data_IF_735318802116
#
_entry.id   IF_735318802116
#
_cell.length_a   1.000
_cell.length_b   1.000
_cell.length_c   1.000
_cell.angle_alpha   90.00
_cell.angle_beta   90.00
_cell.angle_gamma   90.00
#
_symmetry.space_group_name_H-M   'P 1'
#
loop_
_entity.id
_entity.type
_entity.pdbx_description
1 polymer ?
#
# COMPACT_ATOMS: atom_id res chain seq x y z
N UNK A 1 3.80 0.46 -22.42
CA UNK A 1 4.85 1.14 -22.77
C UNK A 1 5.13 0.17 -23.69
N UNK A 2 5.62 -0.99 -24.43
CA UNK A 2 6.03 -0.61 -25.78
C UNK A 2 5.18 -0.17 -26.67
N UNK A 3 4.38 -0.01 -27.15
CA UNK A 3 3.63 0.77 -27.58
C UNK A 3 4.35 2.46 -27.74
N UNK A 4 4.88 2.90 -26.97
CA UNK A 4 5.23 4.20 -26.45
C UNK A 4 6.36 4.41 -25.56
N UNK A 5 7.51 3.67 -26.50
CA UNK A 5 8.50 3.34 -25.89
C UNK A 5 9.16 4.79 -25.49
N UNK A 6 9.45 6.16 -26.17
CA UNK A 6 9.47 6.75 -25.23
C UNK A 6 8.88 7.88 -24.53
N UNK A 7 8.09 7.29 -23.73
CA UNK A 7 6.77 7.87 -22.68
C UNK A 7 7.53 7.15 -21.55
N UNK A 8 7.44 7.76 -20.19
CA UNK A 8 7.92 7.18 -18.81
C UNK A 8 7.03 7.36 -18.14
N UNK A 9 6.75 5.97 -17.54
CA UNK A 9 5.01 5.62 -17.02
C UNK A 9 5.52 5.42 -15.10
N UNK A 10 5.34 6.71 -14.65
CA UNK A 10 5.18 6.58 -12.99
C UNK A 10 4.02 6.04 -12.66
N UNK A 11 4.10 4.21 -12.24
CA UNK A 11 3.24 3.88 -11.59
C UNK A 11 2.74 3.58 -10.25
N UNK A 12 2.13 3.48 -9.73
CA UNK A 12 1.85 3.08 -8.62
C UNK A 12 1.06 2.10 -7.58
N UNK A 13 1.33 1.26 -6.65
CA UNK A 13 0.27 0.54 -6.18
C UNK A 13 -0.56 1.58 -5.17
N UNK A 14 -1.57 1.62 -4.95
CA UNK A 14 -2.52 2.79 -4.40
C UNK A 14 -2.25 2.18 -2.70
N UNK A 15 -1.83 3.01 -2.16
CA UNK A 15 -1.90 3.12 -0.74
C UNK A 15 -3.15 2.93 0.02
N UNK A 16 -3.91 1.28 -0.01
CA UNK A 16 -5.26 1.24 0.70
C UNK A 16 -5.21 1.10 2.24
N UNK A 17 -5.70 1.61 2.92
CA UNK A 17 -5.62 1.45 4.87
C UNK A 17 -5.26 0.17 4.99
N UNK A 18 -4.56 0.29 6.33
CA UNK A 18 -4.58 -1.40 7.34
C UNK A 18 -5.92 -1.76 7.13
N UNK A 19 -6.98 -1.47 7.61
CA UNK A 19 -8.30 -2.02 7.56
C UNK A 19 -8.27 -2.85 6.32
N UNK A 20 -8.03 -2.68 4.97
CA UNK A 20 -8.16 -2.84 3.69
C UNK A 20 -7.94 -4.31 3.96
N UNK A 21 -6.36 -4.82 4.62
CA UNK A 21 -5.75 -6.08 4.50
C UNK A 21 -6.30 -7.55 5.37
N UNK A 22 -7.37 -6.13 6.84
CA UNK A 22 -8.36 -7.22 7.60
C UNK A 22 -9.63 -7.87 6.83
N UNK A 23 -10.03 -6.27 5.82
CA UNK A 23 -11.21 -7.46 5.45
C UNK A 23 -10.39 -8.30 4.50
N UNK A 24 -9.41 -8.50 3.84
CA UNK A 24 -9.00 -9.52 3.08
C UNK A 24 -8.93 -10.60 3.28
N UNK A 25 -8.04 -10.34 4.79
CA UNK A 25 -7.88 -11.67 5.67
C UNK A 25 -9.51 -12.24 6.79
N UNK A 26 -10.28 -11.72 6.48
CA UNK A 26 -11.66 -11.95 7.19
C UNK A 26 -12.27 -12.69 6.03
N UNK A 27 -12.26 -12.35 4.70
CA UNK A 27 -12.58 -12.47 3.57
C UNK A 27 -12.12 -14.18 2.98
N UNK A 28 -10.93 -14.48 3.57
CA UNK A 28 -10.25 -15.30 2.63
C UNK A 28 -9.44 -15.21 1.70
N UNK A 29 -9.25 -13.60 0.65
CA UNK A 29 -8.77 -13.45 -0.35
C UNK A 29 -7.79 -13.23 -0.13
N UNK A 30 -6.86 -13.25 1.05
CA UNK A 30 -5.45 -12.81 0.94
C UNK A 30 -4.65 -13.55 -0.15
N UNK A 31 -4.50 -14.85 -0.50
CA UNK A 31 -4.18 -15.90 -1.23
C UNK A 31 -4.07 -15.19 -2.98
N UNK A 32 -5.27 -14.59 -3.11
CA UNK A 32 -5.79 -14.30 -4.39
C UNK A 32 -5.24 -13.04 -4.62
N UNK A 33 -5.23 -12.16 -3.55
CA UNK A 33 -4.63 -10.36 -3.88
C UNK A 33 -3.05 -10.85 -3.86
N UNK A 34 -1.77 -11.40 -3.25
CA UNK A 34 -0.96 -11.36 -3.32
C UNK A 34 -0.34 -12.29 -4.80
N UNK A 35 -1.23 -13.28 -5.11
CA UNK A 35 -1.26 -13.59 -6.44
C UNK A 35 -0.79 -12.67 -7.18
N UNK A 36 -1.85 -11.37 -7.56
CA UNK A 36 -2.41 -10.46 -8.70
C UNK A 36 -1.11 -9.85 -8.36
N UNK A 37 -0.87 -9.30 -7.05
CA UNK A 37 0.02 -8.48 -7.09
C UNK A 37 1.84 -8.89 -7.28
N UNK A 38 1.73 -10.14 -7.50
CA UNK A 38 2.71 -10.77 -8.12
C UNK A 38 3.02 -10.79 -9.42
N UNK A 39 1.80 -10.86 -9.75
CA UNK A 39 1.30 -10.56 -11.77
C UNK A 39 1.46 -9.69 -12.08
N UNK A 40 1.03 -9.04 -11.65
CA UNK A 40 1.06 -6.95 -11.85
C UNK A 40 2.92 -6.46 -11.56
N UNK A 41 3.27 -7.36 -11.00
CA UNK A 41 5.19 -7.02 -10.64
C UNK A 41 5.87 -7.94 -11.76
N UNK A 42 5.41 -9.10 -12.12
CA UNK A 42 6.13 -9.70 -13.04
C UNK A 42 5.90 -9.13 -14.59
N UNK A 43 4.25 -8.49 -14.52
CA UNK A 43 4.28 -8.17 -15.69
C UNK A 43 4.55 -6.25 -16.16
N UNK A 44 4.65 -5.93 -15.52
CA UNK A 44 4.92 -4.05 -15.75
C UNK A 44 6.41 -4.05 -15.44
N UNK A 45 7.70 -4.93 -14.12
CA UNK A 45 8.83 -4.83 -14.28
C UNK A 45 9.68 -5.21 -15.59
N UNK A 46 9.50 -5.97 -15.77
CA UNK A 46 10.62 -6.40 -17.46
C UNK A 46 9.96 -4.65 -18.43
N UNK A 47 9.40 -3.72 -18.13
CA UNK A 47 9.72 -2.84 -19.23
C UNK A 47 10.72 -1.52 -18.70
N UNK A 48 11.46 -0.98 -19.37
CA UNK A 48 12.49 -0.13 -18.88
C UNK A 48 11.98 1.70 -19.05
N UNK A 49 10.79 1.62 -19.42
CA UNK A 49 9.95 2.95 -19.19
C UNK A 49 8.75 2.90 -18.55
N UNK A 50 8.95 2.05 -17.18
CA UNK A 50 7.90 2.06 -16.43
C UNK A 50 8.65 1.55 -15.09
N UNK A 51 8.46 2.90 -14.47
CA UNK A 51 8.75 2.95 -13.02
C UNK A 51 7.56 2.90 -11.76
N UNK A 52 7.69 1.38 -10.84
CA UNK A 52 6.56 1.11 -10.11
C UNK A 52 6.80 1.09 -8.67
N UNK A 53 5.94 2.11 -8.12
CA UNK A 53 5.97 2.44 -6.59
C UNK A 53 5.17 0.91 -5.74
N UNK A 54 5.32 0.85 -4.70
CA UNK A 54 4.81 -0.20 -3.62
C UNK A 54 4.16 0.52 -2.34
N UNK A 55 3.78 2.07 -2.58
CA UNK A 55 2.75 2.87 -1.70
C UNK A 55 1.72 1.72 -0.80
N UNK A 56 1.35 0.74 -1.44
CA UNK A 56 0.42 -0.02 -0.89
C UNK A 56 1.06 -0.42 0.22
N UNK A 57 2.53 -0.62 0.61
CA UNK A 57 3.10 -1.26 1.56
C UNK A 57 3.97 -0.04 3.03
N UNK A 58 3.01 1.05 2.48
CA UNK A 58 3.93 2.33 3.26
C UNK A 58 3.10 2.10 4.35
N UNK A 59 3.77 1.95 5.29
CA UNK A 59 3.13 2.55 6.85
C UNK A 59 2.73 3.30 7.33
N UNK A 60 3.47 3.87 6.67
CA UNK A 60 3.08 5.73 7.29
C UNK A 60 1.86 6.28 7.22
N UNK A 61 1.64 5.93 5.23
CA UNK A 61 0.47 6.31 4.93
C UNK A 61 -1.09 5.62 5.36
N UNK A 62 -0.39 4.04 5.31
CA UNK A 62 -1.55 2.93 5.06
C UNK A 62 -2.19 2.93 6.91
N UNK A 63 -1.35 3.10 8.21
CA UNK A 63 -1.63 2.57 9.46
C UNK A 63 -2.19 4.49 9.92
N UNK A 64 -2.31 5.08 8.83
CA UNK A 64 -2.92 6.51 9.40
C UNK A 64 -5.07 6.68 9.07
N UNK A 65 -5.27 6.29 10.13
CA UNK A 65 -6.73 5.76 9.59
C UNK A 65 -7.75 7.17 9.07
N UNK A 66 -7.03 8.41 9.79
CA UNK A 66 -7.36 9.69 9.76
C UNK A 66 -7.30 10.02 8.34
N UNK A 67 -6.58 9.85 7.35
CA UNK A 67 -6.77 9.62 6.18
C UNK A 67 -8.24 9.19 5.01
N UNK A 68 -8.46 8.96 5.90
CA UNK A 68 -9.31 7.41 4.94
C UNK A 68 -10.63 7.46 5.52
N UNK A 69 -11.67 7.76 4.32
CA UNK A 69 -12.96 7.68 4.32
C UNK A 69 -13.53 6.55 4.69
N UNK A 70 -13.10 5.40 3.97
CA UNK A 70 -13.30 4.14 3.86
C UNK A 70 -11.51 3.14 3.45
N UNK A 71 -11.95 1.59 3.57
CA UNK A 71 -10.84 1.09 3.38
C UNK A 71 -9.95 1.36 2.19
N UNK A 72 -10.07 2.08 1.16
CA UNK A 72 -9.43 2.24 0.11
C UNK A 72 -9.28 4.06 -0.35
N UNK A 73 -10.37 4.82 0.30
CA UNK A 73 -10.50 6.12 -0.30
C UNK A 73 -9.87 7.16 0.28
N UNK A 74 -8.83 7.54 0.15
CA UNK A 74 -8.10 8.69 1.03
C UNK A 74 -8.25 10.04 0.79
N UNK A 75 -7.88 10.75 1.98
CA UNK A 75 -8.22 12.30 1.92
C UNK A 75 -7.53 13.23 0.83
N UNK A 76 -7.42 14.40 0.16
CA UNK A 76 -6.34 15.05 0.06
C UNK A 76 -5.31 15.22 0.47
N UNK A 77 -5.05 15.27 1.73
CA UNK A 77 -3.74 15.55 2.37
C UNK A 77 -2.93 14.19 2.16
N UNK A 78 -3.39 13.05 2.12
CA UNK A 78 -2.67 11.89 1.50
C UNK A 78 -2.17 12.01 0.58
N UNK A 79 -3.52 11.88 -0.25
CA UNK A 79 -2.71 12.49 -2.03
C UNK A 79 -1.76 13.23 -2.20
N UNK A 80 -1.30 13.97 -1.76
CA UNK A 80 -0.15 15.04 -1.36
C UNK A 80 1.06 13.91 -1.15
N UNK A 81 0.82 13.35 0.31
CA UNK A 81 1.96 12.36 0.22
C UNK A 81 2.75 11.75 -0.45
N UNK A 82 1.05 10.75 -1.60
CA UNK A 82 1.73 9.61 -2.31
C UNK A 82 2.75 10.45 -3.61
N UNK A 83 1.75 11.60 -3.68
CA UNK A 83 2.72 12.35 -5.20
C UNK A 83 4.35 13.08 -4.76
N UNK A 84 4.33 13.37 -3.48
CA UNK A 84 5.81 13.70 -2.81
C UNK A 84 6.44 12.40 -2.91
N UNK A 85 6.21 10.79 -1.87
CA UNK A 85 6.41 10.09 -2.22
C UNK A 85 7.37 9.51 -3.42
N UNK A 86 6.31 9.67 -4.78
CA UNK A 86 6.42 9.21 -6.04
C UNK A 86 7.37 10.47 -6.79
N UNK A 87 7.30 11.61 -6.77
CA UNK A 87 8.32 12.68 -6.92
C UNK A 87 9.74 12.08 -6.41
N UNK A 88 9.89 11.71 -4.78
CA UNK A 88 11.48 11.38 -4.33
C UNK A 88 11.76 10.31 -4.67
N UNK A 89 11.31 9.08 -5.34
CA UNK A 89 11.90 8.04 -5.96
C UNK A 89 11.54 7.05 -4.57
N UNK A 90 10.65 7.22 -3.81
CA UNK A 90 10.61 6.41 -2.70
C UNK A 90 9.79 4.58 -2.75
N UNK A 91 10.07 4.01 -2.41
CA UNK A 91 9.14 2.04 -2.35
C UNK A 91 9.02 2.36 -3.43
N UNK A 92 10.36 2.21 -4.45
CA UNK A 92 10.05 1.16 -5.64
C UNK A 92 10.08 -0.43 -5.59
N UNK A 93 8.95 -0.85 -6.20
CA UNK A 93 9.29 -2.27 -6.75
C UNK A 93 9.96 -2.52 -7.76
N UNK A 94 11.46 -3.34 -7.78
CA UNK A 94 11.86 -3.68 -8.60
C UNK A 94 12.24 -5.14 -9.18
N UNK A 95 12.85 -5.84 -10.26
CA UNK A 95 13.01 -6.86 -10.28
C UNK A 95 13.49 -8.15 -9.22
N UNK A 96 14.54 -7.13 -8.99
CA UNK A 96 15.40 -7.64 -7.48
C UNK A 96 14.97 -7.64 -6.04
N UNK A 97 13.42 -6.57 -5.84
CA UNK A 97 12.91 -6.58 -4.70
C UNK A 97 11.74 -7.28 -4.12
N UNK A 98 10.96 -6.77 -5.68
CA UNK A 98 10.23 -7.69 -5.48
C UNK A 98 9.00 -8.48 -4.27
N UNK A 99 9.44 -9.71 -4.37
CA UNK A 99 9.32 -10.45 -3.85
C UNK A 99 9.30 -10.41 -2.50
N UNK A 100 10.79 -10.54 -2.55
CA UNK A 100 11.12 -10.17 -0.72
C UNK A 100 9.83 -9.28 -0.64
N UNK A 101 9.89 -8.06 -0.65
CA UNK A 101 8.62 -7.19 -0.20
C UNK A 101 7.31 -7.71 -0.08
N UNK A 102 7.18 -8.17 -0.82
CA UNK A 102 5.69 -9.25 -1.02
C UNK A 102 5.24 -10.42 -0.36
N UNK A 103 6.85 -10.98 0.25
CA UNK A 103 6.70 -11.99 1.50
C UNK A 103 6.80 -11.34 2.87
N UNK A 104 7.42 -10.35 3.23
CA UNK A 104 7.61 -9.69 4.19
C UNK A 104 6.09 -9.05 4.41
N UNK A 105 5.60 -8.26 3.66
CA UNK A 105 4.47 -7.99 3.87
C UNK A 105 3.21 -8.80 3.97
N UNK A 106 3.37 -9.98 3.56
CA UNK A 106 2.00 -10.88 4.00
C UNK A 106 2.53 -11.23 5.08
N UNK A 107 3.52 -11.89 5.59
CA UNK A 107 3.83 -11.77 6.93
C UNK A 107 3.29 -11.32 8.25
N UNK A 108 3.71 -9.64 7.41
CA UNK A 108 3.23 -8.69 8.29
C UNK A 108 1.70 -8.58 8.57
N UNK A 109 0.81 -8.43 7.31
CA UNK A 109 -0.67 -8.24 7.37
C UNK A 109 -1.37 -9.85 7.90
N UNK A 110 -0.62 -9.97 7.52
CA UNK A 110 -0.92 -12.16 8.59
C UNK A 110 -1.24 -11.89 10.16
N UNK A 111 0.31 -11.26 10.86
CA UNK A 111 0.67 -11.16 12.11
C UNK A 111 -0.07 -10.00 12.80
N UNK A 112 -0.60 -9.37 11.77
CA UNK A 112 -0.84 -7.94 12.31
C UNK A 112 -2.24 -7.70 13.18
N UNK A 113 -2.05 -6.90 14.32
CA UNK A 113 -2.99 -6.89 16.00
C UNK A 113 -3.72 -5.62 15.32
N UNK A 114 -5.22 -6.22 14.14
CA UNK A 114 -6.33 -5.69 13.88
C UNK A 114 -7.42 -5.47 15.23
N UNK A 115 -7.35 -6.27 16.22
CA UNK A 115 -8.28 -5.94 17.31
C UNK A 115 -8.03 -5.04 18.39
N UNK A 116 -6.87 -4.26 17.63
CA UNK A 116 -6.59 -3.27 18.63
C UNK A 116 -7.75 -2.07 18.02
N UNK A 117 -8.25 -1.60 17.14
CA UNK A 117 -8.75 -1.06 16.44
C UNK A 117 -10.45 -0.99 16.72
N UNK A 118 -10.60 -2.57 17.23
CA UNK A 118 -11.91 -2.56 18.52
C UNK A 118 -12.15 -2.17 19.65
N UNK A 119 -10.95 -1.75 20.30
CA UNK A 119 -10.40 -1.54 21.89
C UNK A 119 -10.65 0.39 21.83
N UNK A 120 -11.61 0.43 22.63
CA UNK A 120 -12.00 2.22 22.87
C UNK A 120 -11.25 2.79 23.62
N UNK A 121 -10.13 2.35 24.23
CA UNK A 121 -8.95 3.05 25.18
C UNK A 121 -7.94 3.13 23.51
N UNK A 122 -7.75 2.77 22.31
CA UNK A 122 -6.96 2.72 21.29
C UNK A 122 -6.95 4.40 21.04
N UNK A 123 -9.01 4.12 21.03
CA UNK A 123 -9.07 5.65 20.31
C UNK A 123 -9.06 7.13 21.03
N UNK A 124 -9.20 6.54 22.13
CA UNK A 124 -8.31 7.95 23.43
C UNK A 124 -7.55 8.34 23.42
N UNK A 125 -6.39 7.31 23.14
CA UNK A 125 -5.06 7.76 22.91
C UNK A 125 -4.80 8.97 22.09
N UNK A 126 -5.71 9.01 20.76
CA UNK A 126 -5.86 10.23 19.67
C UNK A 126 -6.78 11.29 19.91
N UNK A 127 -7.30 11.09 20.71
CA UNK A 127 -8.08 12.13 20.79
C UNK A 127 -8.22 13.35 21.93
N UNK A 128 -6.94 12.63 23.04
CA UNK A 128 -6.51 13.50 24.04
C UNK A 128 -5.00 14.19 23.87
N UNK A 129 -4.69 13.68 22.61
CA UNK A 129 -3.33 14.55 21.99
C UNK A 129 -4.06 15.88 21.05
N UNK A 130 -5.16 16.25 20.79
CA UNK A 130 -5.58 16.85 20.11
C UNK A 130 -6.14 18.26 21.14
N UNK A 131 -5.83 17.81 22.69
CA UNK A 131 -6.62 19.17 23.21
C UNK A 131 -5.94 20.30 23.79
#
# INVERSE_FOLDING_TARGET
>A
AERYPDVEFDLFLSPYSILYWDKIGRTGETDAVFAALKLACETLLPYENITLHGLLFDREIIEQLDYYCDYVHHSAEAGELVLDKIRSGADLLTAENYQEILANWRDFVVNYDYDKFWDENYWIQFHTAAS
#
